data_IF_274669870202
#
_entry.id   IF_274669870202
#
_cell.length_a   1.000
_cell.length_b   1.000
_cell.length_c   1.000
_cell.angle_alpha   90.00
_cell.angle_beta   90.00
_cell.angle_gamma   90.00
#
_symmetry.space_group_name_H-M   'P 1'
#
loop_
_entity.id
_entity.type
_entity.pdbx_description
1 polymer ?
#
# COMPACT_ATOMS: atom_id res chain seq x y z
N UNK A 1 -37.21 3.76 55.31
CA UNK A 1 -36.63 5.43 55.74
C UNK A 1 -37.35 5.75 54.32
N UNK A 2 -37.24 7.05 54.39
CA UNK A 2 -37.66 8.14 53.24
C UNK A 2 -36.28 8.43 52.91
N UNK A 3 -36.44 8.70 51.87
CA UNK A 3 -35.62 10.49 51.22
C UNK A 3 -36.47 10.35 49.52
N UNK A 4 -37.75 10.96 49.15
CA UNK A 4 -37.59 11.37 47.89
C UNK A 4 -36.59 13.04 47.54
N UNK A 5 -35.95 12.85 46.50
CA UNK A 5 -36.10 14.35 45.91
C UNK A 5 -35.06 14.08 44.53
N UNK A 6 -36.00 14.25 43.13
CA UNK A 6 -36.02 15.45 41.97
C UNK A 6 -34.35 15.53 41.99
N UNK A 7 -33.31 14.99 40.89
CA UNK A 7 -32.51 15.82 39.87
C UNK A 7 -33.23 16.15 38.86
N UNK A 8 -33.63 17.55 38.84
CA UNK A 8 -33.75 18.69 37.38
C UNK A 8 -33.56 18.24 36.37
N UNK A 9 -34.56 18.09 35.50
CA UNK A 9 -34.17 18.26 33.67
C UNK A 9 -33.53 19.34 33.39
N UNK A 10 -31.88 18.87 33.33
CA UNK A 10 -30.77 19.93 32.80
C UNK A 10 -31.43 19.97 31.38
N UNK A 11 -32.26 21.31 31.03
CA UNK A 11 -32.57 21.62 29.59
C UNK A 11 -31.61 22.39 28.98
N UNK A 12 -30.26 21.98 28.69
CA UNK A 12 -29.57 22.02 27.73
C UNK A 12 -29.56 23.33 26.75
N UNK A 13 -29.73 24.21 26.78
CA UNK A 13 -30.64 25.02 25.79
C UNK A 13 -29.86 24.84 24.37
N UNK A 14 -30.54 24.44 23.68
CA UNK A 14 -29.69 24.68 22.15
C UNK A 14 -30.06 25.85 21.47
N UNK A 15 -28.91 26.83 22.16
CA UNK A 15 -28.48 27.75 21.26
C UNK A 15 -28.46 27.84 19.67
N UNK A 16 -29.25 28.41 19.01
CA UNK A 16 -29.16 28.16 17.59
C UNK A 16 -28.45 29.38 17.22
N UNK A 17 -27.22 28.98 16.49
CA UNK A 17 -26.41 29.57 15.99
C UNK A 17 -26.65 29.02 14.37
N UNK A 18 -27.46 30.35 14.51
CA UNK A 18 -27.89 30.15 12.56
C UNK A 18 -26.42 30.58 11.46
N UNK A 19 -25.33 30.06 11.98
CA UNK A 19 -24.36 30.11 10.92
C UNK A 19 -24.90 28.44 10.46
N UNK A 20 -24.40 28.71 8.62
CA UNK A 20 -24.90 27.10 7.94
C UNK A 20 -24.22 25.72 8.50
N UNK A 21 -24.83 24.83 8.49
CA UNK A 21 -24.87 23.99 9.74
C UNK A 21 -23.36 22.69 9.33
N UNK A 22 -22.83 23.43 8.40
CA UNK A 22 -21.28 23.04 7.25
C UNK A 22 -20.06 23.63 7.84
N UNK A 23 -20.05 25.05 8.52
CA UNK A 23 -18.98 25.10 8.63
C UNK A 23 -18.05 24.86 9.93
N UNK A 24 -18.97 24.53 11.28
CA UNK A 24 -18.28 24.21 12.40
C UNK A 24 -18.02 22.20 12.06
N UNK A 25 -18.79 21.65 11.05
CA UNK A 25 -18.89 20.40 10.73
C UNK A 25 -17.87 19.94 9.85
N UNK A 26 -17.54 21.10 9.18
CA UNK A 26 -16.36 21.09 8.09
C UNK A 26 -14.98 21.16 8.96
N UNK A 27 -14.65 22.11 9.55
CA UNK A 27 -13.72 22.41 10.27
C UNK A 27 -13.16 21.29 11.64
N UNK A 28 -14.41 20.67 12.08
CA UNK A 28 -13.84 19.25 12.62
C UNK A 28 -13.89 18.66 12.10
N UNK A 29 -14.56 17.91 10.40
CA UNK A 29 -13.86 16.83 9.42
C UNK A 29 -12.59 16.98 9.18
N UNK A 30 -12.34 18.08 8.79
CA UNK A 30 -10.54 18.79 8.39
C UNK A 30 -10.03 18.33 9.37
N UNK A 31 -10.02 18.41 10.71
CA UNK A 31 -9.17 17.84 12.09
C UNK A 31 -9.08 16.83 12.13
N UNK A 32 -10.39 15.72 11.92
CA UNK A 32 -10.24 14.42 11.67
C UNK A 32 -9.37 13.55 10.69
N UNK A 33 -9.52 14.45 9.37
CA UNK A 33 -9.14 13.78 7.89
C UNK A 33 -6.79 13.92 8.34
N UNK A 34 -6.80 15.46 8.78
CA UNK A 34 -5.49 15.76 9.12
C UNK A 34 -5.24 14.35 10.62
N UNK A 35 -5.81 14.52 11.45
CA UNK A 35 -5.45 13.42 12.22
C UNK A 35 -5.45 11.93 11.84
N UNK A 36 -6.37 11.37 11.04
CA UNK A 36 -5.86 10.13 10.02
C UNK A 36 -4.52 10.12 9.21
N UNK A 37 -4.46 11.72 8.52
CA UNK A 37 -3.44 11.23 8.02
C UNK A 37 -1.95 11.21 8.71
N UNK A 38 -1.99 12.24 9.31
CA UNK A 38 -0.99 12.27 10.70
C UNK A 38 -0.57 11.07 11.57
N UNK A 39 -1.76 10.23 11.54
CA UNK A 39 -1.53 8.92 12.08
C UNK A 39 -1.11 7.64 11.42
N UNK A 40 -1.26 7.81 9.89
CA UNK A 40 -0.79 7.27 8.94
C UNK A 40 0.65 7.12 9.06
N UNK A 41 1.05 8.79 8.76
CA UNK A 41 2.37 9.10 8.82
C UNK A 41 3.35 8.41 9.34
N UNK A 42 2.82 9.09 11.20
CA UNK A 42 3.48 8.41 12.13
C UNK A 42 3.45 6.81 12.24
N UNK A 43 2.77 5.87 11.54
CA UNK A 43 2.35 4.51 11.51
C UNK A 43 3.61 4.14 10.15
N UNK A 44 3.65 4.67 9.13
CA UNK A 44 4.42 5.09 8.09
C UNK A 44 6.39 4.94 8.43
N UNK A 45 6.24 6.16 9.41
CA UNK A 45 7.67 6.21 10.07
C UNK A 45 8.23 5.41 11.53
N UNK A 46 7.17 5.02 11.84
CA UNK A 46 7.49 3.49 12.87
C UNK A 46 7.88 2.38 11.72
N UNK A 47 6.92 2.04 10.48
CA UNK A 47 7.66 1.09 9.65
C UNK A 47 8.82 1.15 9.03
N UNK A 48 9.31 2.76 8.92
CA UNK A 48 10.54 3.00 8.67
C UNK A 48 11.66 2.67 9.85
N UNK A 49 11.53 2.69 10.63
CA UNK A 49 11.98 2.36 11.47
C UNK A 49 11.96 0.83 11.83
N UNK A 50 11.24 0.51 11.71
CA UNK A 50 11.54 -1.44 11.99
C UNK A 50 12.02 -2.09 11.10
N UNK A 51 12.14 -1.54 10.12
CA UNK A 51 12.89 -1.86 8.63
C UNK A 51 14.07 -1.75 8.98
N UNK A 52 14.38 -0.47 9.22
CA UNK A 52 16.20 0.09 9.79
C UNK A 52 16.44 -0.45 10.55
N UNK A 53 15.39 -1.20 11.36
CA UNK A 53 16.09 -1.90 12.90
C UNK A 53 15.93 -3.11 12.97
N UNK A 54 15.16 -3.75 11.37
CA UNK A 54 15.37 -5.18 11.39
C UNK A 54 17.14 -5.87 10.86
N UNK A 55 17.13 -6.65 12.34
CA UNK A 55 18.48 -7.72 12.45
C UNK A 55 18.18 -9.10 11.96
N UNK A 56 17.10 -9.50 11.13
CA UNK A 56 16.82 -11.24 10.90
C UNK A 56 15.68 -11.13 12.07
N UNK A 57 14.66 -10.51 12.60
CA UNK A 57 13.60 -10.83 13.71
C UNK A 57 12.44 -10.04 12.76
N UNK A 58 11.30 -10.84 12.30
CA UNK A 58 10.41 -10.55 11.54
C UNK A 58 9.49 -9.89 12.32
N UNK A 59 9.31 -10.34 13.50
CA UNK A 59 8.11 -9.76 14.83
C UNK A 59 8.18 -8.35 14.74
N UNK A 60 8.79 -7.51 14.90
CA UNK A 60 8.80 -6.37 14.64
C UNK A 60 8.61 -5.71 13.66
N UNK A 61 9.22 -5.90 12.88
CA UNK A 61 8.30 -5.81 10.71
C UNK A 61 7.15 -6.05 10.61
N UNK A 62 6.53 -6.99 10.84
CA UNK A 62 5.38 -7.89 10.67
C UNK A 62 4.36 -7.23 11.48
N UNK A 63 4.56 -6.37 12.77
CA UNK A 63 3.79 -5.90 13.75
C UNK A 63 4.09 -4.20 13.17
N UNK A 64 4.86 -3.91 12.89
CA UNK A 64 4.56 -2.35 12.43
C UNK A 64 3.80 -2.21 11.02
N UNK A 65 4.30 -3.02 9.80
CA UNK A 65 2.98 -3.59 8.64
C UNK A 65 1.61 -3.80 9.09
N UNK A 66 1.53 -4.48 9.96
CA UNK A 66 -0.22 -4.95 10.38
C UNK A 66 -0.61 -3.52 11.48
N UNK A 67 0.15 -2.87 12.07
CA UNK A 67 -0.64 -1.78 12.87
C UNK A 67 -0.37 -0.86 11.54
N UNK A 68 0.28 -0.74 10.92
CA UNK A 68 0.06 0.68 9.47
C UNK A 68 -0.80 -0.10 8.89
N UNK A 69 -1.47 -1.05 8.35
CA UNK A 69 -2.32 -1.31 7.46
C UNK A 69 -3.54 -1.64 8.45
N UNK A 70 -3.70 -1.99 9.62
CA UNK A 70 -4.66 -1.53 10.62
C UNK A 70 -5.00 0.10 10.34
N UNK A 71 -4.42 0.32 11.13
CA UNK A 71 -4.04 2.15 11.05
C UNK A 71 -4.44 3.06 9.40
N UNK A 72 -4.13 2.68 8.31
CA UNK A 72 -5.02 2.90 6.93
C UNK A 72 -6.36 2.50 6.70
N UNK A 73 -7.13 1.26 7.39
CA UNK A 73 -8.14 0.79 6.70
C UNK A 73 -9.01 1.69 8.30
N UNK A 74 -8.37 1.85 9.83
CA UNK A 74 -9.61 2.81 10.38
C UNK A 74 -9.49 4.15 9.74
N UNK A 75 -8.33 4.25 9.20
CA UNK A 75 -8.41 5.97 8.31
C UNK A 75 -9.45 6.18 7.48
N UNK A 76 -9.35 5.04 6.67
CA UNK A 76 -10.19 5.08 5.38
C UNK A 76 -12.06 5.12 6.17
N UNK A 77 -11.84 4.48 7.16
CA UNK A 77 -13.52 4.46 7.68
C UNK A 77 -13.71 5.76 8.53
N UNK A 78 -12.73 6.38 9.01
CA UNK A 78 -12.84 7.85 9.16
C UNK A 78 -13.17 8.76 8.62
N UNK A 79 -12.36 8.61 7.41
CA UNK A 79 -12.27 9.61 5.94
C UNK A 79 -13.73 9.39 5.53
N UNK A 80 -14.06 8.02 5.77
CA UNK A 80 -15.45 7.85 4.95
C UNK A 80 -17.00 8.37 5.50
N UNK A 81 -16.85 8.53 6.79
CA UNK A 81 -17.47 9.07 7.59
C UNK A 81 -17.79 10.98 7.91
N UNK A 82 -16.46 11.20 7.21
CA UNK A 82 -16.56 13.01 6.89
C UNK A 82 -17.29 13.61 5.92
N UNK A 83 -17.60 14.56 5.95
CA UNK A 83 -18.22 15.38 4.45
C UNK A 83 -17.11 15.77 3.54
N UNK A 84 -17.74 16.36 2.73
CA UNK A 84 -16.49 17.03 1.61
C UNK A 84 -15.81 18.20 1.98
N UNK A 85 -14.74 18.44 1.38
CA UNK A 85 -13.74 19.42 2.40
C UNK A 85 -14.20 20.27 0.98
N UNK A 86 -13.60 21.64 1.60
CA UNK A 86 -13.56 23.02 0.48
C UNK A 86 -12.06 23.06 0.00
N UNK A 87 -11.79 23.96 -0.87
CA UNK A 87 -10.41 23.72 -1.67
C UNK A 87 -9.40 24.24 -0.66
N UNK A 88 -9.86 25.02 0.28
CA UNK A 88 -8.68 26.00 1.17
C UNK A 88 -7.92 25.03 2.17
N UNK A 89 -9.10 24.00 2.46
CA UNK A 89 -8.83 22.98 3.59
C UNK A 89 -7.95 21.52 2.90
N UNK A 90 -8.23 21.36 1.47
CA UNK A 90 -7.36 20.49 0.75
C UNK A 90 -5.70 21.10 0.45
N UNK A 91 -5.82 22.39 0.00
CA UNK A 91 -4.43 23.30 0.43
C UNK A 91 -4.13 22.63 1.43
N UNK A 92 -4.71 22.33 3.09
CA UNK A 92 -4.08 22.19 3.92
C UNK A 92 -3.33 20.61 3.91
N UNK A 93 -4.19 19.87 2.98
CA UNK A 93 -3.66 18.44 3.30
C UNK A 93 -2.33 18.24 2.45
N UNK A 94 -2.09 19.22 0.79
CA UNK A 94 -0.75 18.63 0.51
C UNK A 94 0.16 19.05 1.21
N UNK A 95 0.71 19.62 2.51
CA UNK A 95 1.64 19.55 3.03
C UNK A 95 2.08 17.98 3.66
N UNK A 96 0.84 17.48 4.14
CA UNK A 96 0.82 16.13 4.76
C UNK A 96 1.35 14.80 3.77
N UNK A 97 0.27 15.30 2.76
CA UNK A 97 0.82 14.24 1.46
C UNK A 97 2.08 13.87 1.11
N UNK A 98 2.73 15.68 0.70
CA UNK A 98 4.30 16.10 0.64
C UNK A 98 5.23 15.42 1.82
N UNK A 99 4.82 15.23 3.01
CA UNK A 99 5.57 14.37 4.10
C UNK A 99 5.22 12.39 3.72
N UNK A 100 4.02 12.35 3.58
CA UNK A 100 3.93 10.68 3.23
C UNK A 100 4.61 10.32 2.02
N UNK A 101 4.53 11.18 0.90
CA UNK A 101 5.46 10.70 -0.58
C UNK A 101 6.82 10.42 0.54
N UNK A 102 7.56 11.61 1.03
CA UNK A 102 9.12 11.87 1.09
C UNK A 102 9.29 10.43 2.11
N UNK A 103 8.21 10.05 3.26
CA UNK A 103 8.51 9.07 3.87
C UNK A 103 8.33 7.42 3.39
N UNK A 104 7.61 7.05 2.29
CA UNK A 104 7.62 6.38 1.87
C UNK A 104 8.51 5.80 0.36
N UNK A 105 8.84 7.23 0.24
CA UNK A 105 10.40 7.02 -0.49
C UNK A 105 11.65 6.56 0.63
N UNK A 106 11.91 6.90 1.67
CA UNK A 106 12.66 6.41 2.68
C UNK A 106 12.08 5.20 2.44
N UNK A 107 10.76 4.70 3.01
CA UNK A 107 10.75 3.24 3.21
C UNK A 107 10.77 2.46 1.83
N UNK A 108 11.37 2.44 1.00
CA UNK A 108 11.24 2.05 -0.45
C UNK A 108 12.84 1.89 -0.46
N UNK A 109 13.95 2.99 0.13
CA UNK A 109 15.39 3.34 0.01
C UNK A 109 15.74 1.93 1.13
N UNK A 110 15.07 1.86 2.46
CA UNK A 110 15.31 1.62 3.57
C UNK A 110 14.85 -0.25 3.21
N UNK A 111 13.92 -0.57 2.61
CA UNK A 111 13.15 -1.50 2.44
C UNK A 111 15.05 -2.10 1.19
N UNK A 112 15.30 -1.62 0.14
CA UNK A 112 16.07 -1.93 -0.78
C UNK A 112 17.38 -1.69 -0.05
N UNK A 113 17.91 -1.31 0.51
CA UNK A 113 19.00 -1.57 1.75
C UNK A 113 19.18 -2.40 2.71
N UNK A 114 17.51 -3.46 2.98
CA UNK A 114 17.86 -3.88 3.99
C UNK A 114 17.67 -5.12 3.21
N UNK A 115 17.05 -5.20 1.99
CA UNK A 115 17.46 -6.65 0.98
C UNK A 115 18.41 -7.54 1.25
N UNK A 116 19.90 -7.47 1.19
CA UNK A 116 20.28 -8.45 1.81
C UNK A 116 19.78 -9.43 2.86
N UNK A 117 19.44 -8.82 4.26
CA UNK A 117 19.27 -9.54 5.44
C UNK A 117 17.58 -10.04 5.06
N UNK A 118 16.83 -9.76 4.36
CA UNK A 118 15.34 -9.92 4.14
C UNK A 118 15.84 -11.36 3.15
N UNK A 119 17.12 -11.29 2.25
CA UNK A 119 16.85 -12.75 2.02
C UNK A 119 17.62 -13.56 2.16
N UNK A 120 19.26 -13.30 3.47
CA UNK A 120 19.26 -13.80 4.38
C UNK A 120 18.32 -14.55 5.54
N UNK A 121 17.51 -13.59 6.03
CA UNK A 121 16.39 -14.38 6.38
C UNK A 121 14.88 -15.06 5.76
N UNK A 122 15.27 -15.32 4.41
CA UNK A 122 14.32 -16.07 3.20
C UNK A 122 12.65 -15.17 3.65
N UNK A 123 12.80 -13.84 3.59
CA UNK A 123 11.60 -13.20 4.27
C UNK A 123 11.18 -12.56 2.87
N UNK A 124 11.97 -12.69 1.40
CA UNK A 124 11.11 -11.87 0.53
C UNK A 124 9.73 -11.99 0.09
N UNK A 125 9.15 -13.23 -0.17
CA UNK A 125 7.29 -13.11 -0.37
C UNK A 125 7.01 -12.42 0.45
N UNK A 126 7.11 -12.47 1.83
CA UNK A 126 6.59 -11.97 3.07
C UNK A 126 6.68 -10.47 2.95
N UNK A 127 7.64 -10.16 2.62
CA UNK A 127 7.86 -8.63 2.18
C UNK A 127 6.90 -8.11 1.25
N UNK A 128 7.51 -8.75 -0.29
CA UNK A 128 6.04 -8.51 -0.88
C UNK A 128 4.97 -8.76 -1.36
N UNK A 129 4.33 -9.38 0.03
CA UNK A 129 2.96 -9.66 0.15
C UNK A 129 2.61 -8.39 1.52
N UNK A 130 3.13 -8.05 1.67
CA UNK A 130 2.71 -7.03 3.13
C UNK A 130 3.09 -5.46 2.14
N UNK A 131 3.84 -5.39 1.50
CA UNK A 131 4.46 -4.38 0.34
C UNK A 131 2.78 -3.97 -0.23
N UNK A 132 2.60 -5.57 -1.09
CA UNK A 132 1.21 -5.39 -1.77
C UNK A 132 0.09 -4.84 -0.98
N UNK A 133 -0.24 -5.48 0.45
CA UNK A 133 -1.21 -5.37 1.32
C UNK A 133 -1.43 -3.80 1.46
N UNK A 134 0.05 -3.35 2.01
CA UNK A 134 -0.16 -1.73 2.33
C UNK A 134 -0.58 -1.01 1.39
N UNK A 135 0.14 -1.17 -0.05
CA UNK A 135 -0.32 -0.57 -1.09
C UNK A 135 -1.83 -0.21 -1.31
N UNK A 136 -2.49 -1.71 -1.22
CA UNK A 136 -3.76 -1.62 -1.56
C UNK A 136 -4.83 -0.69 -0.47
N UNK A 137 -4.60 -1.00 0.81
CA UNK A 137 -5.00 -0.45 2.00
C UNK A 137 -4.41 1.41 1.75
N UNK A 138 -3.73 1.43 1.57
CA UNK A 138 -3.01 3.08 1.13
C UNK A 138 -3.82 3.72 -0.04
N UNK A 139 -4.17 2.96 -1.21
CA UNK A 139 -5.10 3.11 -2.33
C UNK A 139 -6.59 3.77 -1.51
N UNK A 140 -6.71 2.78 -1.22
CA UNK A 140 -8.45 3.13 -0.88
C UNK A 140 -8.21 4.32 0.28
N UNK A 141 -7.49 4.20 0.94
CA UNK A 141 -7.13 5.60 2.01
C UNK A 141 -7.40 6.71 0.82
N UNK A 142 -6.94 7.00 -0.10
CA UNK A 142 -6.07 7.55 -0.57
C UNK A 142 -7.39 7.88 -1.98
N UNK A 143 -8.23 6.80 -2.89
CA UNK A 143 -9.37 7.10 -3.59
C UNK A 143 -10.49 7.34 -2.67
N UNK A 144 -10.43 7.44 -1.25
CA UNK A 144 -11.68 8.02 -0.28
C UNK A 144 -11.04 9.31 -0.42
N UNK A 145 -9.94 9.57 -0.04
CA UNK A 145 -9.46 10.77 0.09
C UNK A 145 -10.04 11.84 -1.18
N UNK A 146 -10.01 11.22 -2.47
CA UNK A 146 -10.18 11.59 -3.33
C UNK A 146 -11.77 12.10 -3.87
N UNK A 147 -12.61 11.30 -2.85
CA UNK A 147 -13.99 11.69 -3.13
C UNK A 147 -14.27 12.72 -1.93
N UNK A 148 -13.76 12.82 -1.02
CA UNK A 148 -14.12 13.96 -0.35
C UNK A 148 -13.61 15.42 -0.73
N UNK A 149 -12.73 15.67 -1.77
CA UNK A 149 -11.88 17.07 -2.51
C UNK A 149 -12.84 16.87 -3.36
N UNK A 150 -12.79 18.56 -3.66
CA UNK A 150 -13.76 18.95 -5.25
C UNK A 150 -12.79 18.77 -6.47
N UNK A 151 -13.76 18.31 -7.11
CA UNK A 151 -13.43 18.07 -9.00
C UNK A 151 -12.17 18.62 -9.13
N UNK A 152 -12.06 20.05 -9.19
CA UNK A 152 -10.71 20.42 -9.62
C UNK A 152 -9.34 20.31 -8.73
N UNK A 153 -9.56 19.21 -7.53
CA UNK A 153 -8.27 19.13 -7.04
C UNK A 153 -8.15 17.62 -7.35
N UNK A 154 -9.40 16.42 -7.25
CA UNK A 154 -9.21 15.40 -8.29
C UNK A 154 -8.10 14.76 -9.07
N UNK A 155 -7.88 15.64 -9.93
CA UNK A 155 -7.09 15.00 -10.93
C UNK A 155 -5.70 15.24 -10.57
N UNK A 156 -5.35 16.02 -9.71
CA UNK A 156 -3.83 16.16 -8.93
C UNK A 156 -3.92 14.89 -8.05
N UNK A 157 -5.18 14.71 -7.21
CA UNK A 157 -4.94 14.01 -6.36
C UNK A 157 -4.57 12.73 -6.63
N UNK A 158 -5.41 12.50 -8.16
CA UNK A 158 -5.17 11.06 -8.52
C UNK A 158 -4.03 10.85 -9.19
N UNK A 159 -3.17 11.74 -10.04
CA UNK A 159 -1.90 12.04 -10.62
C UNK A 159 -1.38 11.41 -9.04
N UNK A 160 -0.94 12.08 -8.10
CA UNK A 160 -0.49 11.94 -6.93
C UNK A 160 -0.80 10.36 -6.22
N UNK A 161 -1.56 10.06 -6.66
CA UNK A 161 -2.47 8.62 -6.44
C UNK A 161 -1.55 7.67 -6.72
N UNK A 162 -1.78 7.84 -8.08
CA UNK A 162 -1.10 7.34 -9.32
C UNK A 162 0.52 7.07 -9.51
N UNK A 163 1.54 8.16 -8.77
CA UNK A 163 3.19 8.12 -8.53
C UNK A 163 2.91 6.96 -7.05
N UNK A 164 2.43 7.40 -6.02
CA UNK A 164 2.49 6.65 -5.00
C UNK A 164 1.89 4.79 -4.79
N UNK A 165 1.19 4.94 -6.00
CA UNK A 165 0.77 3.14 -6.17
C UNK A 165 1.88 2.98 -7.56
N UNK A 166 2.50 3.75 -8.35
CA UNK A 166 3.58 3.25 -8.93
C UNK A 166 4.73 2.69 -8.34
N UNK A 167 5.15 3.75 -7.22
CA UNK A 167 6.48 3.91 -6.69
C UNK A 167 6.15 2.43 -5.47
N UNK A 168 5.07 2.08 -4.96
CA UNK A 168 5.09 0.84 -4.05
C UNK A 168 4.80 -0.70 -5.06
N UNK A 169 4.49 -0.65 -6.45
CA UNK A 169 4.70 -1.49 -7.07
C UNK A 169 5.79 -1.62 -7.52
N UNK A 170 6.98 -0.56 -8.08
CA UNK A 170 8.24 -0.97 -8.32
C UNK A 170 8.45 -1.87 -6.91
N UNK A 171 8.58 -1.02 -5.75
CA UNK A 171 9.09 -1.63 -4.49
C UNK A 171 8.68 -3.41 -4.18
N UNK A 172 7.42 -3.21 -4.63
CA UNK A 172 7.06 -4.74 -5.01
C UNK A 172 7.61 -5.72 -5.53
N UNK A 173 8.04 -4.74 -7.03
CA UNK A 173 8.57 -5.79 -7.77
C UNK A 173 10.18 -6.05 -7.63
N UNK A 174 10.69 -5.40 -6.94
CA UNK A 174 12.19 -5.02 -5.66
C UNK A 174 12.30 -6.59 -5.31
N UNK A 175 11.09 -6.58 -4.52
CA UNK A 175 11.18 -8.02 -3.33
C UNK A 175 10.65 -9.16 -4.43
N UNK A 176 10.22 -9.46 -5.72
CA UNK A 176 9.78 -10.56 -6.38
C UNK A 176 10.30 -11.58 -6.97
N UNK A 177 9.90 -12.65 -7.17
CA UNK A 177 11.03 -13.93 -7.37
C UNK A 177 11.79 -13.41 -8.46
N UNK A 178 13.46 -13.64 -8.31
CA UNK A 178 13.94 -13.56 -9.30
C UNK A 178 14.69 -12.20 -9.15
N UNK A 179 14.14 -11.09 -8.66
CA UNK A 179 14.77 -9.98 -7.79
C UNK A 179 15.27 -9.94 -6.69
N UNK A 180 14.42 -10.78 -5.22
CA UNK A 180 14.47 -11.06 -4.32
C UNK A 180 15.17 -12.45 -3.97
N UNK A 181 16.44 -13.20 -3.41
CA UNK A 181 16.63 -14.21 -3.58
C UNK A 181 17.09 -14.59 -1.98
N UNK A 182 16.19 -15.31 -1.68
CA UNK A 182 16.13 -16.30 -0.54
C UNK A 182 17.02 -17.06 -0.52
N UNK A 183 18.05 -16.81 0.71
CA UNK A 183 19.53 -17.88 1.05
C UNK A 183 19.07 -19.36 1.14
N UNK A 184 17.93 -19.76 1.42
CA UNK A 184 17.84 -20.91 1.39
C UNK A 184 17.13 -21.64 0.42
N UNK A 185 17.27 -21.01 -0.79
CA UNK A 185 17.50 -21.43 -2.52
C UNK A 185 15.83 -22.23 -3.31
N UNK A 186 14.68 -21.71 -2.28
CA UNK A 186 13.41 -21.96 -2.64
C UNK A 186 12.85 -20.90 -3.53
N UNK A 187 13.00 -20.43 -3.94
CA UNK A 187 12.43 -19.19 -5.03
C UNK A 187 12.42 -19.08 -6.59
N UNK A 188 12.12 -20.33 -7.06
CA UNK A 188 12.75 -20.62 -8.60
C UNK A 188 12.81 -19.83 -10.00
N UNK A 189 13.60 -20.47 -10.66
CA UNK A 189 13.48 -19.56 -12.07
C UNK A 189 14.53 -18.43 -12.11
N UNK A 190 15.65 -19.09 -12.98
CA UNK A 190 16.57 -20.21 -12.88
C UNK A 190 17.48 -20.22 -14.31
N UNK A 191 18.50 -20.84 -14.32
CA UNK A 191 19.39 -21.30 -15.10
C UNK A 191 20.61 -22.27 -14.64
N UNK A 192 19.88 -23.52 -14.71
CA UNK A 192 20.95 -24.24 -14.61
C UNK A 192 21.39 -25.17 -15.53
N UNK A 193 22.70 -24.99 -16.10
CA UNK A 193 23.09 -25.55 -17.29
C UNK A 193 23.70 -26.54 -16.49
N UNK A 194 23.06 -28.03 -16.53
CA UNK A 194 23.87 -29.49 -16.21
C UNK A 194 24.31 -29.87 -17.36
N UNK A 195 25.55 -30.34 -17.41
CA UNK A 195 26.14 -31.11 -19.04
C UNK A 195 25.22 -32.72 -18.85
N UNK A 196 24.92 -32.99 -20.19
CA UNK A 196 25.36 -34.22 -20.67
C UNK A 196 25.43 -35.51 -19.80
N UNK A 197 24.42 -36.14 -19.39
CA UNK A 197 24.01 -37.30 -19.18
C UNK A 197 23.25 -38.21 -20.49
N UNK A 198 23.79 -39.56 -21.33
CA UNK A 198 22.84 -40.02 -21.98
C UNK A 198 21.42 -40.93 -21.46
N UNK A 199 20.92 -40.84 -22.28
CA UNK A 199 19.37 -41.75 -21.76
C UNK A 199 19.53 -43.34 -22.38
N UNK A 200 19.68 -44.49 -22.08
CA UNK A 200 19.77 -45.36 -22.55
C UNK A 200 18.69 -46.22 -23.47
N UNK A 201 18.35 -46.73 -24.48
CA UNK A 201 17.23 -47.26 -25.14
C UNK A 201 16.44 -48.06 -24.37
N UNK A 202 15.36 -48.29 -24.58
CA UNK A 202 14.62 -49.02 -24.29
C UNK A 202 13.26 -49.09 -25.20
N UNK A 203 12.74 -50.10 -26.17
CA UNK A 203 11.76 -49.42 -27.64
C UNK A 203 10.02 -49.66 -27.04
N UNK A 204 9.38 -48.70 -28.01
CA UNK A 204 7.79 -48.47 -27.66
C UNK A 204 7.02 -49.60 -28.69
N UNK A 205 6.05 -49.91 -28.18
CA UNK A 205 5.71 -50.61 -29.06
C UNK A 205 3.70 -49.63 -29.66
N UNK A 206 4.06 -49.15 -30.76
CA UNK A 206 2.85 -49.39 -31.72
C UNK A 206 1.41 -49.40 -30.92
N UNK A 207 0.38 -48.67 -31.60
CA UNK A 207 0.30 -47.64 -32.35
C UNK A 207 -1.21 -46.80 -32.79
N UNK A 208 -0.78 -45.69 -33.71
CA UNK A 208 -2.25 -45.04 -34.51
C UNK A 208 -3.11 -44.39 -33.54
N UNK A 209 -3.70 -43.25 -33.53
CA UNK A 209 -3.86 -42.32 -34.59
C UNK A 209 -4.08 -40.80 -34.51
N UNK A 210 -4.17 -39.64 -34.91
CA UNK A 210 -3.42 -39.08 -36.31
C UNK A 210 -3.30 -37.23 -35.82
N UNK A 211 -2.33 -37.09 -36.89
CA UNK A 211 -2.52 -35.88 -37.74
C UNK A 211 -3.43 -34.95 -37.43
N UNK A 212 -3.54 -33.56 -37.05
CA UNK A 212 -2.48 -32.72 -38.70
C UNK A 212 -1.98 -31.76 -37.77
N UNK A 213 -0.47 -31.28 -38.28
CA UNK A 213 0.11 -30.10 -37.72
C UNK A 213 -0.12 -28.98 -38.93
N UNK A 214 0.13 -27.84 -38.06
CA UNK A 214 0.41 -26.53 -38.92
C UNK A 214 1.21 -25.56 -37.96
N UNK A 215 2.47 -25.53 -38.41
CA UNK A 215 3.23 -24.41 -37.21
C UNK A 215 3.87 -22.92 -37.73
N UNK A 216 4.66 -22.42 -37.08
CA UNK A 216 5.18 -21.30 -37.40
C UNK A 216 4.60 -20.61 -37.07
N UNK A 217 4.75 -19.36 -36.46
CA UNK A 217 4.42 -17.72 -36.28
C UNK A 217 5.34 -16.90 -34.93
N UNK A 218 6.19 -17.03 -35.27
CA UNK A 218 7.32 -16.26 -34.35
C UNK A 218 7.00 -14.37 -34.47
N UNK A 219 6.18 -14.21 -33.61
CA UNK A 219 5.96 -12.48 -33.45
C UNK A 219 6.80 -11.92 -32.36
N UNK A 220 7.79 -11.14 -32.70
CA UNK A 220 8.48 -10.06 -31.49
C UNK A 220 7.53 -9.21 -32.05
N UNK A 221 7.50 -8.54 -30.79
CA UNK A 221 6.75 -7.38 -30.56
C UNK A 221 7.37 -6.66 -29.35
N UNK A 222 7.87 -5.54 -28.54
CA UNK A 222 8.34 -4.20 -29.19
C UNK A 222 8.57 -3.23 -28.11
N UNK A 223 9.92 -2.56 -27.82
CA UNK A 223 9.96 -1.94 -27.12
C UNK A 223 8.89 -0.51 -26.62
N UNK A 224 8.60 0.06 -26.05
CA UNK A 224 8.22 1.00 -25.21
C UNK A 224 8.81 2.12 -24.62
N UNK A 225 9.64 2.51 -24.97
CA UNK A 225 10.09 3.82 -24.17
C UNK A 225 9.26 4.99 -24.15
N UNK A 226 8.40 5.76 -23.84
CA UNK A 226 8.21 7.10 -23.49
C UNK A 226 9.00 7.45 -22.09
N UNK A 227 9.67 8.73 -21.81
CA UNK A 227 10.03 9.55 -21.67
C UNK A 227 9.25 10.84 -21.61
N UNK A 228 9.61 11.36 -20.36
CA UNK A 228 8.96 12.75 -19.52
C UNK A 228 9.51 13.03 -18.11
N UNK A 229 11.16 14.30 -18.41
CA UNK A 229 10.52 15.64 -18.50
C UNK A 229 9.10 16.01 -17.29
#
# INVERSE_FOLDING_TARGET
MKFTTEITLLTLAMGVFAEPPTKVVAERDLATIQGVIQQVGNSLKDLNKAVEGFNGDLSGLAGAAGAFTNTLNQGTQQVMGTSEITLNEALQLQQFVSGLQSDGNALTKNLEKKKPEFEKASLCGIISSQVGSVGDGAKKLIDTVVTKVPQSVQSVASQLAGSFATTLSSTQQSFAAGNCTNANGMGGGGNGTSNNGTPKTSSPAKASAATLSVGLGSIAAAAFAVMLL
#
